data_IF_483610926597
#
_entry.id   IF_483610926597
#
_cell.length_a   1.000
_cell.length_b   1.000
_cell.length_c   1.000
_cell.angle_alpha   90.00
_cell.angle_beta   90.00
_cell.angle_gamma   90.00
#
_symmetry.space_group_name_H-M   'P 1'
#
loop_
_entity.id
_entity.type
_entity.pdbx_description
1 polymer ?
#
# COMPACT_ATOMS: atom_id res chain seq x y z
N UNK A 1 7.72 -10.54 -2.13
CA UNK A 1 9.02 -10.60 -2.61
C UNK A 1 10.01 -9.28 -1.57
N UNK A 2 8.65 -8.03 -1.41
CA UNK A 2 9.50 -6.89 -0.27
C UNK A 2 9.84 -7.27 1.21
N UNK A 3 8.92 -8.71 1.72
CA UNK A 3 9.86 -9.45 2.88
C UNK A 3 11.03 -10.15 2.85
N UNK A 4 11.06 -10.62 1.77
CA UNK A 4 12.33 -11.14 1.31
C UNK A 4 13.36 -10.71 1.08
N UNK A 5 13.52 -9.43 0.04
CA UNK A 5 14.57 -8.52 0.30
C UNK A 5 14.97 -7.72 1.46
N UNK A 6 14.05 -7.95 2.55
CA UNK A 6 14.25 -6.87 3.91
C UNK A 6 15.45 -7.89 4.63
N UNK A 7 15.39 -9.27 4.51
CA UNK A 7 16.54 -10.06 5.04
C UNK A 7 16.26 -10.14 6.51
N UNK A 8 15.32 -9.71 7.20
CA UNK A 8 14.95 -10.29 8.70
C UNK A 8 14.56 -11.79 9.09
N UNK A 9 15.55 -12.42 9.67
CA UNK A 9 15.20 -14.09 9.35
C UNK A 9 14.20 -14.76 10.08
N UNK A 10 13.54 -13.76 11.34
CA UNK A 10 11.94 -14.41 11.24
C UNK A 10 10.89 -14.05 10.24
N UNK A 11 11.15 -13.16 9.75
CA UNK A 11 10.18 -12.96 8.60
C UNK A 11 10.33 -13.85 7.52
N UNK A 12 11.25 -14.52 7.40
CA UNK A 12 11.65 -15.24 5.85
C UNK A 12 10.58 -16.68 6.29
N UNK A 13 10.50 -17.36 7.48
CA UNK A 13 9.46 -18.35 7.92
C UNK A 13 8.30 -17.93 7.62
N UNK A 14 7.82 -16.57 7.65
CA UNK A 14 6.20 -16.31 7.01
C UNK A 14 5.74 -16.93 5.78
N UNK A 15 4.86 -18.05 6.15
CA UNK A 15 4.55 -18.47 4.95
C UNK A 15 3.54 -17.55 4.10
N UNK A 16 3.69 -17.82 2.61
CA UNK A 16 2.74 -16.90 1.87
C UNK A 16 1.18 -16.88 2.21
N UNK A 17 0.62 -18.35 2.09
CA UNK A 17 -0.63 -18.65 2.44
C UNK A 17 -1.04 -17.82 4.00
N UNK A 18 -0.20 -17.39 5.33
CA UNK A 18 -0.29 -16.17 6.10
C UNK A 18 -0.19 -15.34 5.55
N UNK A 19 -0.05 -14.88 4.58
CA UNK A 19 0.50 -13.48 4.27
C UNK A 19 -1.36 -12.87 3.32
N UNK A 20 -1.49 -13.99 2.33
CA UNK A 20 -2.73 -14.04 1.81
C UNK A 20 -3.90 -14.26 2.95
N UNK A 21 -4.15 -14.56 3.48
CA UNK A 21 -5.07 -14.50 4.82
C UNK A 21 -5.09 -13.17 5.21
N UNK A 22 -3.88 -12.68 5.81
CA UNK A 22 -4.19 -11.64 6.20
C UNK A 22 -4.35 -10.08 5.11
N UNK A 23 -3.55 -10.29 3.88
CA UNK A 23 -4.41 -9.36 2.96
C UNK A 23 -5.90 -9.68 3.09
N UNK A 24 -6.22 -10.64 2.77
CA UNK A 24 -7.58 -10.87 2.94
C UNK A 24 -8.62 -10.37 4.12
N UNK A 25 -8.13 -10.33 5.06
CA UNK A 25 -8.44 -9.33 6.27
C UNK A 25 -8.46 -8.27 6.32
N UNK A 26 -7.17 -7.75 5.92
CA UNK A 26 -7.73 -6.56 5.83
C UNK A 26 -8.21 -5.91 4.68
N UNK A 27 -7.99 -6.43 3.78
CA UNK A 27 -9.55 -6.08 2.06
C UNK A 27 -10.77 -6.05 2.96
N UNK A 28 -11.11 -7.22 3.54
CA UNK A 28 -12.66 -7.11 4.22
C UNK A 28 -12.68 -6.12 5.51
N UNK A 29 -12.10 -5.90 6.50
CA UNK A 29 -11.89 -4.73 7.60
C UNK A 29 -12.16 -3.44 6.59
N UNK A 30 -11.17 -3.02 5.45
CA UNK A 30 -11.42 -1.90 5.04
C UNK A 30 -12.44 -2.27 3.54
N UNK A 31 -13.36 -2.72 3.71
CA UNK A 31 -14.30 -2.92 2.44
C UNK A 31 -15.64 -2.28 3.49
N UNK A 32 -15.68 -2.61 4.72
CA UNK A 32 -16.66 -1.95 5.69
C UNK A 32 -16.51 -0.76 6.57
N UNK A 33 -15.12 -0.69 6.59
CA UNK A 33 -14.43 0.78 7.43
C UNK A 33 -15.10 2.06 6.69
N UNK A 34 -16.09 2.48 7.89
CA UNK A 34 -16.18 3.72 7.75
C UNK A 34 -15.90 5.02 8.76
N UNK A 35 -15.23 4.70 9.34
CA UNK A 35 -15.03 5.48 10.71
C UNK A 35 -13.91 6.66 10.25
N UNK A 36 -13.42 6.63 9.46
CA UNK A 36 -12.67 7.68 8.75
C UNK A 36 -12.39 7.82 7.82
N UNK A 37 -12.04 9.11 6.73
CA UNK A 37 -11.82 8.98 5.16
C UNK A 37 -10.81 7.71 4.95
N UNK A 38 -10.47 6.81 3.86
CA UNK A 38 -10.05 5.89 3.22
C UNK A 38 -9.25 6.27 1.89
N UNK A 39 -8.01 6.20 2.14
CA UNK A 39 -7.04 6.19 0.92
C UNK A 39 -6.25 5.02 0.62
N UNK A 40 -7.23 4.45 -0.77
CA UNK A 40 -6.41 3.36 -1.16
C UNK A 40 -4.93 3.83 -2.23
N UNK A 41 -3.83 2.60 -1.86
CA UNK A 41 -2.82 3.37 -2.39
C UNK A 41 -2.33 2.05 -3.14
N UNK A 42 -2.19 2.08 -5.03
CA UNK A 42 -1.17 1.38 -5.56
C UNK A 42 -0.21 1.29 -5.07
N UNK A 43 0.76 0.52 -4.19
CA UNK A 43 1.65 0.10 -3.64
C UNK A 43 2.78 0.07 -4.49
N UNK A 44 2.54 -1.15 -5.99
CA UNK A 44 3.23 -1.70 -6.92
C UNK A 44 4.05 -0.69 -7.49
N UNK A 45 3.32 0.73 -7.60
CA UNK A 45 3.79 1.66 -8.65
C UNK A 45 4.40 2.86 -8.36
N UNK A 46 4.57 2.90 -6.74
CA UNK A 46 5.30 4.06 -6.51
C UNK A 46 6.83 3.65 -5.16
N UNK A 47 7.60 4.10 -5.21
CA UNK A 47 8.68 4.23 -4.35
C UNK A 47 8.91 5.42 -3.57
N UNK A 48 8.03 5.82 -2.61
CA UNK A 48 8.25 7.17 -1.62
C UNK A 48 9.61 6.96 -0.54
N UNK A 49 10.31 5.64 -0.51
CA UNK A 49 11.99 5.69 0.47
C UNK A 49 12.41 6.01 -0.66
N UNK A 50 12.65 5.01 -1.73
CA UNK A 50 13.82 5.96 -2.75
C UNK A 50 13.58 7.16 -3.59
N UNK A 51 12.39 7.78 -3.94
CA UNK A 51 11.91 8.77 -4.66
C UNK A 51 10.89 10.00 -4.15
N UNK A 52 12.19 10.71 -3.69
CA UNK A 52 11.30 11.97 -3.44
C UNK A 52 9.69 12.62 -3.72
N UNK A 53 9.43 12.29 -5.43
CA UNK A 53 8.80 13.08 -6.39
C UNK A 53 7.21 11.18 -5.83
N UNK A 54 7.68 10.65 -5.89
CA UNK A 54 6.63 9.41 -5.29
C UNK A 54 5.96 10.00 -3.69
N UNK A 55 7.02 10.32 -2.96
CA UNK A 55 6.45 10.38 -1.17
C UNK A 55 5.87 12.33 -1.85
N UNK A 56 5.97 13.14 -2.72
CA UNK A 56 5.33 14.24 -2.30
C UNK A 56 3.79 13.72 -3.32
N UNK A 57 4.06 13.01 -4.53
CA UNK A 57 2.80 13.03 -4.84
C UNK A 57 1.40 12.11 -3.92
N UNK A 58 2.29 11.23 -3.09
CA UNK A 58 1.26 10.42 -1.91
C UNK A 58 1.02 11.46 -0.44
N UNK A 59 1.83 12.51 -0.38
CA UNK A 59 1.39 13.42 0.29
C UNK A 59 0.48 14.16 0.24
N UNK A 60 0.83 14.59 -1.22
CA UNK A 60 -0.69 15.55 -1.83
C UNK A 60 -1.93 14.75 -1.64
N UNK A 61 -2.15 13.02 -2.12
CA UNK A 61 -3.23 12.28 -2.39
C UNK A 61 -3.82 12.66 -0.64
N UNK A 62 -2.83 12.09 0.56
CA UNK A 62 -3.11 12.43 1.56
C UNK A 62 -3.68 13.25 2.14
N UNK A 63 -3.26 14.97 1.78
CA UNK A 63 -3.87 16.16 2.06
C UNK A 63 -5.16 15.90 1.69
N UNK A 64 -5.16 16.35 0.35
CA UNK A 64 -6.76 15.86 -0.57
C UNK A 64 -7.24 15.31 -0.23
N UNK A 65 -7.14 14.57 0.51
CA UNK A 65 -9.11 13.26 1.36
C UNK A 65 -9.29 14.23 2.45
N UNK A 66 -10.82 14.18 2.06
CA UNK A 66 -11.70 14.82 2.43
C UNK A 66 -12.86 14.16 3.04
N UNK A 67 -13.41 13.41 2.19
CA UNK A 67 -14.36 11.89 2.62
C UNK A 67 -14.62 10.84 2.10
N UNK A 68 -14.77 9.94 2.44
CA UNK A 68 -15.25 9.07 1.74
C UNK A 68 -14.30 8.35 1.21
N UNK A 69 -13.70 7.24 0.47
CA UNK A 69 -12.88 6.32 -0.06
C UNK A 69 -12.67 7.01 -1.34
N UNK A 70 -10.99 7.43 -1.40
CA UNK A 70 -10.18 7.89 -2.62
C UNK A 70 -9.20 6.68 -2.95
N UNK A 71 -9.39 6.63 -4.09
CA UNK A 71 -8.51 5.52 -4.60
C UNK A 71 -6.97 6.30 -5.43
N UNK A 72 -5.70 6.16 -5.03
CA UNK A 72 -4.84 6.79 -5.76
C UNK A 72 -4.07 5.60 -6.54
N UNK A 73 -4.05 5.45 -8.16
CA UNK A 73 -3.28 5.57 -8.91
C UNK A 73 -2.17 5.87 -9.54
N UNK A 74 -0.74 5.45 -9.29
CA UNK A 74 0.13 6.07 -9.49
C UNK A 74 0.07 5.72 -11.15
N UNK A 75 -0.19 6.73 -11.96
CA UNK A 75 0.15 6.04 -13.80
C UNK A 75 1.20 6.40 -14.13
N UNK A 76 2.30 5.19 -13.17
CA UNK A 76 3.97 5.24 -13.58
C UNK A 76 3.71 4.16 -14.55
N UNK A 77 3.72 3.98 -15.60
CA UNK A 77 4.62 3.07 -16.30
C UNK A 77 5.51 2.22 -15.87
N UNK A 78 5.46 0.69 -15.60
CA UNK A 78 6.87 0.49 -14.99
C UNK A 78 7.97 0.33 -16.11
N UNK A 79 8.70 1.21 -15.80
CA UNK A 79 9.92 1.24 -16.82
C UNK A 79 10.69 -0.04 -17.11
N UNK A 80 11.01 -0.55 -18.08
CA UNK A 80 10.92 -1.97 -18.44
C UNK A 80 12.29 -2.40 -17.60
#
# INVERSE_FOLDING_TARGET
ERIARRGVEFEQYIERQYLERLNEAYARFFHEFKAAPLLIVNAASIDPIANQRDYDELLAAIRRMSRGRSYYNPLRSRAI
#
